data_IF_497012931371
#
_entry.id   IF_497012931371
#
_cell.length_a   1.000
_cell.length_b   1.000
_cell.length_c   1.000
_cell.angle_alpha   90.00
_cell.angle_beta   90.00
_cell.angle_gamma   90.00
#
_symmetry.space_group_name_H-M   'P 1'
#
loop_
_entity.id
_entity.type
_entity.pdbx_description
1 polymer ?
#
# COMPACT_ATOMS: atom_id res chain seq x y z
N UNK A 1 -9.20 14.58 -33.87
CA UNK A 1 -7.95 13.50 -33.88
C UNK A 1 -6.80 13.70 -33.08
N UNK A 2 -6.62 14.78 -32.61
CA UNK A 2 -5.49 14.99 -31.44
C UNK A 2 -5.85 14.70 -29.94
N UNK A 3 -6.99 14.37 -29.50
CA UNK A 3 -7.60 14.16 -28.28
C UNK A 3 -7.65 12.41 -28.15
N UNK A 4 -8.32 12.52 -29.10
CA UNK A 4 -8.52 10.81 -29.22
C UNK A 4 -6.91 10.02 -29.40
N UNK A 5 -5.72 10.47 -30.23
CA UNK A 5 -4.60 9.91 -30.42
C UNK A 5 -3.66 10.23 -29.27
N UNK A 6 -4.24 11.05 -27.83
CA UNK A 6 -3.77 11.37 -27.09
C UNK A 6 -4.50 9.92 -25.48
N UNK A 7 -5.77 9.74 -26.12
CA UNK A 7 -6.11 9.01 -25.37
C UNK A 7 -5.74 7.73 -25.32
N UNK A 8 -6.00 7.40 -26.65
CA UNK A 8 -5.25 5.80 -26.95
C UNK A 8 -3.66 5.35 -27.20
N UNK A 9 -3.04 6.40 -26.63
CA UNK A 9 -1.68 6.56 -26.46
C UNK A 9 -1.53 6.54 -24.93
N UNK A 10 -2.32 7.44 -24.58
CA UNK A 10 -2.41 7.47 -22.21
C UNK A 10 -2.83 6.38 -22.12
N UNK A 11 -3.99 5.46 -22.93
CA UNK A 11 -4.32 3.99 -22.27
C UNK A 11 -2.81 2.86 -22.15
N UNK A 12 -2.62 2.74 -23.57
CA UNK A 12 -1.48 2.01 -24.19
C UNK A 12 0.12 1.90 -23.12
N UNK A 13 0.14 3.09 -22.93
CA UNK A 13 1.45 3.86 -21.95
C UNK A 13 1.21 2.78 -20.83
N UNK A 14 -0.40 2.90 -20.19
CA UNK A 14 -0.39 2.60 -18.61
C UNK A 14 -0.79 1.07 -18.60
N UNK A 15 -1.10 0.73 -19.94
CA UNK A 15 -1.40 -1.12 -20.41
C UNK A 15 0.46 -1.32 -20.00
N UNK A 16 1.04 -0.71 -20.24
CA UNK A 16 2.83 -0.74 -20.51
C UNK A 16 3.54 -0.79 -18.88
N UNK A 17 2.48 -0.30 -17.95
CA UNK A 17 3.26 -0.11 -16.61
C UNK A 17 2.55 -0.48 -15.87
N UNK A 18 1.19 -0.98 -15.95
CA UNK A 18 0.52 -1.46 -14.87
C UNK A 18 0.73 -3.21 -14.94
N UNK A 19 0.43 -3.39 -13.67
CA UNK A 19 -0.36 -5.12 -13.30
C UNK A 19 -1.50 -5.42 -13.70
N UNK A 20 -1.81 -5.83 -14.59
CA UNK A 20 -3.45 -6.08 -14.64
C UNK A 20 -3.79 -7.76 -14.19
N UNK A 21 -3.19 -8.02 -12.97
CA UNK A 21 -3.94 -8.46 -11.98
C UNK A 21 -4.74 -7.99 -10.96
N UNK A 22 -5.94 -8.52 -11.11
CA UNK A 22 -7.01 -8.54 -10.13
C UNK A 22 -7.73 -9.59 -9.58
N UNK A 23 -6.48 -10.14 -9.25
CA UNK A 23 -7.18 -11.05 -7.98
C UNK A 23 -6.68 -10.42 -6.59
N UNK A 24 -8.32 -10.19 -5.51
CA UNK A 24 -8.26 -10.09 -4.62
C UNK A 24 -7.79 -10.60 -3.40
N UNK A 25 -7.71 -12.41 -3.47
CA UNK A 25 -7.60 -12.90 -2.47
C UNK A 25 -6.84 -13.70 -2.34
N UNK A 26 -5.62 -14.03 -3.54
CA UNK A 26 -4.67 -14.59 -4.37
C UNK A 26 -3.24 -14.55 -2.72
N UNK A 27 -2.50 -15.64 -2.89
CA UNK A 27 -1.74 -15.26 -1.64
C UNK A 27 -0.91 -14.21 -1.92
N UNK A 28 -0.85 -13.47 -3.10
CA UNK A 28 0.19 -12.41 -3.09
C UNK A 28 -0.32 -11.06 -2.34
N UNK A 29 -2.00 -11.08 -2.93
CA UNK A 29 -2.54 -9.56 -1.67
C UNK A 29 -2.62 -10.08 -0.44
N UNK A 30 -2.16 -11.32 0.55
CA UNK A 30 -2.10 -11.67 1.83
C UNK A 30 -0.87 -10.86 2.01
N UNK A 31 0.52 -11.35 1.15
CA UNK A 31 1.49 -10.84 1.18
C UNK A 31 1.33 -9.80 1.64
N UNK A 32 1.34 -8.45 0.82
CA UNK A 32 0.80 -7.10 0.63
C UNK A 32 0.40 -6.59 1.33
N UNK A 33 -1.07 -7.17 2.20
CA UNK A 33 -1.58 -6.35 2.99
C UNK A 33 -1.00 -7.06 4.21
N UNK A 34 -0.26 -8.07 4.52
CA UNK A 34 0.64 -8.38 5.87
C UNK A 34 2.05 -7.80 5.48
N UNK A 35 2.49 -6.96 4.73
CA UNK A 35 3.88 -6.19 4.62
C UNK A 35 2.70 -4.78 4.90
N UNK A 36 1.71 -4.09 4.71
CA UNK A 36 1.18 -3.40 5.20
C UNK A 36 1.22 -3.00 6.68
N UNK A 37 0.75 -4.33 7.38
CA UNK A 37 0.83 -4.19 8.48
C UNK A 37 2.26 -4.30 9.39
N UNK A 38 2.47 -5.06 8.70
CA UNK A 38 4.49 -4.37 9.12
C UNK A 38 5.13 -3.65 8.91
N UNK A 39 4.77 -2.79 8.20
CA UNK A 39 5.45 -1.52 7.72
C UNK A 39 4.28 -0.49 8.79
N UNK A 40 3.70 -0.35 9.07
CA UNK A 40 3.04 0.28 9.79
C UNK A 40 3.31 0.35 11.36
N UNK A 41 3.62 -0.86 11.86
CA UNK A 41 4.19 -1.24 12.92
C UNK A 41 5.92 -1.16 13.07
N UNK A 42 6.72 -0.83 11.83
CA UNK A 42 7.63 -0.40 11.66
C UNK A 42 7.82 0.77 11.71
N UNK A 43 6.68 1.70 10.93
CA UNK A 43 6.38 3.15 11.07
C UNK A 43 6.63 3.88 12.33
N UNK A 44 6.23 2.87 13.71
CA UNK A 44 6.21 3.64 15.24
C UNK A 44 7.46 3.49 15.50
N UNK A 45 8.35 2.75 15.25
CA UNK A 45 9.87 3.11 15.68
C UNK A 45 10.68 4.09 15.55
N UNK A 46 11.66 4.19 16.69
CA UNK A 46 12.28 5.46 16.93
C UNK A 46 13.05 6.11 15.34
N UNK A 47 13.39 5.34 14.19
CA UNK A 47 13.99 5.27 13.28
C UNK A 47 12.98 6.53 12.05
N UNK A 48 11.91 6.59 12.59
CA UNK A 48 10.97 7.44 11.89
C UNK A 48 11.21 8.54 12.34
N UNK A 49 11.49 9.82 12.18
CA UNK A 49 11.26 10.73 13.26
C UNK A 49 9.96 11.36 13.77
N UNK A 50 9.68 11.98 14.86
CA UNK A 50 8.29 11.98 15.42
C UNK A 50 7.11 12.42 14.80
N UNK A 51 7.92 14.16 13.85
CA UNK A 51 6.47 14.61 12.71
C UNK A 51 5.91 13.49 12.01
N UNK A 52 6.43 12.51 11.87
CA UNK A 52 6.10 12.08 10.30
C UNK A 52 5.47 10.32 11.22
N UNK A 53 5.19 10.28 12.15
CA UNK A 53 4.51 9.05 12.68
C UNK A 53 3.60 9.82 13.82
N UNK A 54 3.64 10.57 14.29
CA UNK A 54 3.10 11.23 15.77
C UNK A 54 1.28 10.76 15.48
N UNK A 55 0.92 10.83 14.23
CA UNK A 55 -0.55 10.23 13.94
C UNK A 55 -0.84 9.42 12.79
N UNK A 56 -2.17 8.50 13.16
CA UNK A 56 -2.26 7.02 12.51
C UNK A 56 -2.31 7.10 11.11
N UNK A 57 -2.99 8.67 10.87
CA UNK A 57 -2.86 9.01 9.08
C UNK A 57 -1.78 8.87 8.30
N UNK A 58 -0.49 9.73 9.13
CA UNK A 58 0.70 10.32 8.73
C UNK A 58 2.11 8.74 8.75
N UNK A 59 1.62 7.63 9.55
CA UNK A 59 1.67 6.26 9.77
C UNK A 59 1.54 5.51 8.40
N UNK A 60 0.22 5.98 8.02
CA UNK A 60 -0.37 5.45 6.79
C UNK A 60 0.26 5.98 5.39
N UNK A 61 0.06 7.34 5.75
CA UNK A 61 1.15 8.71 4.57
C UNK A 61 2.67 7.58 4.29
N UNK A 62 3.17 7.54 5.65
CA UNK A 62 4.73 6.94 5.36
C UNK A 62 4.70 5.22 4.71
N UNK A 63 3.61 5.07 5.04
CA UNK A 63 3.28 3.35 4.14
C UNK A 63 3.16 3.12 3.10
N UNK A 64 2.33 4.40 2.77
CA UNK A 64 1.63 4.68 1.33
C UNK A 64 2.94 4.81 0.42
N UNK A 65 3.73 5.86 0.81
CA UNK A 65 4.96 6.36 0.41
C UNK A 65 5.89 4.88 0.13
N UNK A 66 6.13 4.22 0.73
CA UNK A 66 6.80 3.39 0.71
C UNK A 66 6.43 2.31 -0.19
N UNK A 67 5.03 1.88 0.08
CA UNK A 67 4.56 0.85 -1.06
C UNK A 67 4.24 1.52 -2.36
N UNK A 68 3.92 2.89 -2.84
CA UNK A 68 4.13 3.28 -4.23
C UNK A 68 5.56 3.15 -4.66
N UNK A 69 6.77 3.60 -3.66
CA UNK A 69 8.02 3.50 -4.60
C UNK A 69 8.52 2.05 -4.60
N UNK A 70 8.10 1.06 -3.60
CA UNK A 70 8.18 -0.65 -4.43
C UNK A 70 7.63 -0.70 -5.53
N UNK A 71 5.93 -0.81 -6.11
CA UNK A 71 5.67 -0.88 -6.97
C UNK A 71 6.29 -0.12 -8.31
N UNK A 72 7.22 1.21 -7.92
CA UNK A 72 7.56 1.84 -9.30
C UNK A 72 8.90 1.12 -9.63
N UNK A 73 9.55 0.66 -8.46
CA UNK A 73 10.64 -0.39 -9.05
C UNK A 73 10.06 -1.72 -9.10
N UNK A 74 9.15 -2.19 -9.12
CA UNK A 74 8.76 -3.59 -9.81
C UNK A 74 8.50 -3.02 -11.29
N UNK A 75 7.85 -2.12 -11.53
CA UNK A 75 7.58 -1.30 -12.73
C UNK A 75 8.80 -1.53 -13.46
N UNK A 76 9.51 -0.57 -12.94
CA UNK A 76 10.80 -0.04 -14.08
C UNK A 76 11.41 -1.53 -13.94
N UNK A 77 11.65 -2.80 -13.25
CA UNK A 77 12.37 -3.67 -13.67
C UNK A 77 11.33 -4.73 -14.47
N UNK A 78 10.23 -4.90 -14.13
CA UNK A 78 9.33 -5.37 -15.39
C UNK A 78 9.32 -5.06 -16.86
N UNK A 79 9.70 -3.53 -16.77
CA UNK A 79 10.03 -2.89 -18.31
C UNK A 79 11.26 -3.43 -18.64
N UNK A 80 12.46 -3.32 -17.68
CA UNK A 80 13.55 -3.38 -18.38
C UNK A 80 13.99 -5.24 -19.10
N UNK A 81 13.08 -6.18 -18.32
CA UNK A 81 12.89 -7.48 -18.35
C UNK A 81 12.04 -7.72 -19.82
N UNK A 82 11.51 -6.68 -20.01
CA UNK A 82 10.27 -6.95 -21.51
C UNK A 82 8.64 -8.16 -20.60
N UNK A 83 8.37 -7.70 -19.70
CA UNK A 83 7.09 -8.44 -18.85
C UNK A 83 6.41 -7.67 -18.57
N UNK A 84 6.62 -5.91 -18.47
CA UNK A 84 5.68 -5.14 -18.12
C UNK A 84 3.95 -5.61 -18.58
N UNK A 85 3.36 -5.17 -17.85
CA UNK A 85 1.97 -5.37 -18.74
C UNK A 85 1.31 -6.96 -18.42
N UNK A 86 1.82 -7.50 -17.75
CA UNK A 86 1.84 -9.41 -17.59
C UNK A 86 1.20 -9.13 -16.06
N UNK A 87 0.43 -10.17 -15.70
CA UNK A 87 0.01 -10.25 -14.44
C UNK A 87 1.33 -10.70 -13.78
N UNK A 88 1.17 -10.03 -12.99
CA UNK A 88 2.65 -9.82 -11.85
C UNK A 88 3.96 -9.45 -11.99
N UNK A 89 3.10 -8.54 -12.94
CA UNK A 89 4.86 -7.87 -13.54
C UNK A 89 4.17 -6.30 -14.24
N UNK A 90 4.69 -5.42 -12.97
CA UNK A 90 4.39 -3.63 -13.09
C UNK A 90 4.30 -2.79 -11.79
N UNK A 91 3.58 -2.08 -12.22
CA UNK A 91 2.66 -1.23 -10.94
C UNK A 91 1.96 -1.67 -10.69
N UNK A 92 0.96 -2.42 -9.30
CA UNK A 92 -0.12 -3.14 -9.09
C UNK A 92 -0.46 -2.27 -8.79
N UNK A 93 -1.49 -1.52 -9.00
CA UNK A 93 -2.71 -0.59 -7.84
C UNK A 93 -3.30 -1.53 -7.06
N UNK A 94 -3.96 -2.53 -7.03
CA UNK A 94 -4.62 -3.59 -5.93
C UNK A 94 -3.25 -3.70 -4.66
N UNK A 95 -2.08 -4.28 -5.10
CA UNK A 95 -1.14 -4.56 -4.39
C UNK A 95 -0.70 -3.33 -3.46
N UNK A 96 -0.78 -2.31 -4.13
CA UNK A 96 -0.86 -0.87 -3.60
C UNK A 96 -1.57 -0.65 -2.76
N UNK A 97 -3.33 -0.68 -2.92
CA UNK A 97 -4.26 -0.81 -2.22
C UNK A 97 -4.10 -1.67 -1.22
N UNK A 98 -3.47 -2.96 -1.21
CA UNK A 98 -3.73 -4.20 -0.43
C UNK A 98 -2.88 -3.64 1.17
N UNK A 99 -1.59 -3.32 0.49
CA UNK A 99 -0.51 -2.79 1.31
C UNK A 99 -1.31 -1.48 2.27
N UNK A 100 -1.88 -0.56 1.71
CA UNK A 100 -2.30 0.46 2.18
C UNK A 100 -3.80 0.18 3.44
N UNK A 101 -4.11 -0.84 3.22
CA UNK A 101 -5.34 -1.03 3.39
C UNK A 101 -5.49 -2.39 4.92
N UNK A 102 -3.68 -2.90 4.61
CA UNK A 102 -3.04 -3.30 5.75
C UNK A 102 -2.81 -2.27 7.09
N UNK A 103 -2.45 -1.22 6.51
CA UNK A 103 -1.65 -0.18 7.50
C UNK A 103 -2.82 0.04 8.53
N UNK A 104 -4.19 0.66 7.71
CA UNK A 104 -5.26 1.33 7.97
C UNK A 104 -5.89 0.36 9.25
N UNK A 105 -5.66 -0.82 8.48
CA UNK A 105 -6.54 -2.13 9.58
C UNK A 105 -5.57 -1.93 11.15
N UNK A 106 -4.05 -2.64 10.86
CA UNK A 106 -3.53 -1.62 12.28
C UNK A 106 -3.82 -0.91 12.83
N UNK A 107 -4.08 0.48 12.43
CA UNK A 107 -4.75 1.45 12.87
C UNK A 107 -5.58 1.16 13.70
N UNK A 108 -6.75 1.11 13.15
CA UNK A 108 -7.93 0.90 13.96
C UNK A 108 -7.98 -0.32 14.75
N UNK A 109 -7.37 -1.47 14.63
CA UNK A 109 -7.07 -2.62 15.95
C UNK A 109 -6.52 -1.75 16.76
N UNK A 110 -5.49 -1.49 16.83
CA UNK A 110 -4.89 -0.20 18.31
C UNK A 110 -5.97 0.37 18.48
N UNK A 111 -6.04 1.53 18.00
CA UNK A 111 -7.36 2.39 18.30
C UNK A 111 -8.52 2.09 19.11
N UNK A 112 -8.99 0.53 18.80
CA UNK A 112 -10.12 0.26 19.22
C UNK A 112 -9.24 -0.59 20.91
N UNK A 113 -8.53 -1.46 20.69
CA UNK A 113 -7.72 -1.67 21.77
C UNK A 113 -7.21 -1.08 22.89
N UNK A 114 -6.99 0.45 22.62
CA UNK A 114 -6.27 1.21 23.34
C UNK A 114 -7.95 1.86 24.08
N UNK A 115 -9.21 1.92 22.80
CA UNK A 115 -10.49 2.12 23.82
C UNK A 115 -11.30 0.97 24.85
N UNK A 116 -10.57 0.10 24.24
CA UNK A 116 -10.83 -1.42 25.36
C UNK A 116 -10.29 -1.36 26.71
N UNK A 117 -8.88 -1.24 26.87
CA UNK A 117 -8.17 -0.88 27.84
C UNK A 117 -8.54 0.51 28.60
N UNK A 118 -8.77 1.57 28.11
CA UNK A 118 -8.90 2.50 28.87
C UNK A 118 -10.52 2.34 29.22
N UNK A 119 -11.46 1.64 28.60
CA UNK A 119 -13.12 1.35 29.42
C UNK A 119 -12.63 0.17 30.25
N UNK A 120 -12.02 -0.52 30.50
CA UNK A 120 -11.60 -1.65 31.84
C UNK A 120 -10.88 -1.00 32.69
N UNK A 121 -9.93 -0.32 32.71
CA UNK A 121 -9.41 0.14 33.81
C UNK A 121 -10.33 1.63 34.58
N UNK A 122 -11.64 1.91 33.90
CA UNK A 122 -12.25 3.27 34.24
C UNK A 122 -13.43 2.38 35.04
N UNK A 123 -13.27 0.85 34.64
CA UNK A 123 -14.34 0.26 35.52
C UNK A 123 -13.14 -0.46 36.91
N UNK A 124 -12.73 -0.87 36.80
CA UNK A 124 -11.68 -1.27 38.22
C UNK A 124 -11.83 -0.66 38.80
N UNK A 125 -12.17 -0.95 40.21
CA UNK A 125 -12.22 0.38 41.68
C UNK A 125 -10.68 0.70 42.44
#
# INVERSE_FOLDING_TARGET
>A
MVVLALSVAATRAGAQWLDPDACVTCPDKRIHFAAGVGLDLLARGPWVAKPFHDHAWKRVLVTATVAASWEMLDALEARREGKAGRPGYGFGPLDFAATVAGAATAEALQALGHKILRRRRAASP
#
